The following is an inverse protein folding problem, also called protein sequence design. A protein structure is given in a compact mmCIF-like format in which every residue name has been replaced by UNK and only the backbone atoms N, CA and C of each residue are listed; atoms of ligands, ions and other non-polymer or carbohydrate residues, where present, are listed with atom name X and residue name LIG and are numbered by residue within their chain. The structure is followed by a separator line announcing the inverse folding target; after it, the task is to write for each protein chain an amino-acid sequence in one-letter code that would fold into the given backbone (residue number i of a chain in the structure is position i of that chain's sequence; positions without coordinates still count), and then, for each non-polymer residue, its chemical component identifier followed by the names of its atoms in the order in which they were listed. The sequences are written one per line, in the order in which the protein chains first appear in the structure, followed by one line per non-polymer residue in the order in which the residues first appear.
data_IF_727328012439
#
_entry.id   IF_727328012439
#
_cell.length_a   1.000
_cell.length_b   1.000
_cell.length_c   1.000
_cell.angle_alpha   90.00
_cell.angle_beta   90.00
_cell.angle_gamma   90.00
#
_symmetry.space_group_name_H-M   'P 1'
#
loop_
_entity.id
_entity.type
_entity.pdbx_description
1 polymer ?
#
# COMPACT_ATOMS: atom_id res chain seq x y z
N UNK A 1 12.40 -13.51 -10.68
CA UNK A 1 11.72 -12.32 -11.55
C UNK A 1 10.65 -12.44 -12.68
N UNK A 2 10.29 -13.37 -12.85
CA UNK A 2 8.63 -13.77 -13.46
C UNK A 2 7.81 -13.20 -13.21
N UNK A 3 7.54 -13.65 -11.64
CA UNK A 3 6.16 -12.85 -10.82
C UNK A 3 6.62 -11.58 -10.51
N UNK A 4 7.33 -10.56 -10.84
CA UNK A 4 7.41 -9.63 -10.01
C UNK A 4 7.07 -8.42 -11.47
N UNK A 5 7.50 -9.17 -12.96
CA UNK A 5 7.37 -8.46 -13.86
C UNK A 5 5.35 -8.83 -13.90
N UNK A 6 4.91 -9.68 -13.96
CA UNK A 6 3.62 -9.88 -13.60
C UNK A 6 2.72 -9.19 -12.74
N UNK A 7 3.16 -9.09 -11.85
CA UNK A 7 2.92 -7.95 -10.75
C UNK A 7 2.11 -6.72 -11.28
N UNK A 8 3.79 -5.85 -11.80
CA UNK A 8 3.83 -4.49 -12.89
C UNK A 8 2.24 -4.87 -13.71
N UNK A 9 2.43 -5.69 -14.25
CA UNK A 9 1.73 -5.82 -15.45
C UNK A 9 0.34 -5.93 -15.26
N UNK A 10 -0.19 -6.94 -14.45
CA UNK A 10 -1.73 -6.79 -13.39
C UNK A 10 -1.90 -5.75 -12.97
N UNK A 11 -1.20 -5.22 -12.47
CA UNK A 11 -1.71 -3.30 -11.39
C UNK A 11 -2.11 -3.16 -12.98
N UNK A 12 -1.21 -2.71 -13.97
CA UNK A 12 -1.17 -1.34 -14.71
C UNK A 12 -2.26 -2.02 -15.23
N UNK A 13 -2.66 -3.56 -15.88
CA UNK A 13 -3.69 -3.65 -17.04
C UNK A 13 -5.19 -3.09 -15.79
N UNK A 14 -5.20 -3.13 -14.28
CA UNK A 14 -6.41 -3.30 -13.67
C UNK A 14 -6.11 -1.44 -12.77
N UNK A 15 -5.18 -0.84 -13.01
CA UNK A 15 -5.30 0.61 -12.83
C UNK A 15 -5.34 1.31 -13.54
N UNK A 16 -4.92 0.73 -15.02
CA UNK A 16 -4.33 2.35 -15.64
C UNK A 16 -5.89 2.71 -16.31
N UNK A 17 -7.53 2.08 -16.25
CA UNK A 17 -8.48 2.94 -16.70
C UNK A 17 -9.14 3.77 -15.29
N UNK A 18 -8.32 3.41 -14.20
CA UNK A 18 -8.41 3.98 -13.18
C UNK A 18 -8.18 5.60 -12.73
N UNK A 19 -7.06 4.92 -12.89
CA UNK A 19 -6.13 6.49 -12.85
C UNK A 19 -6.27 7.66 -14.32
N UNK A 20 -6.16 6.71 -15.62
CA UNK A 20 -6.95 7.60 -16.66
C UNK A 20 -7.71 7.13 -17.11
N UNK A 21 -8.75 8.47 -16.93
CA UNK A 21 -9.86 8.94 -17.55
C UNK A 21 -9.79 9.03 -18.92
N UNK A 22 -10.20 7.50 -19.90
CA UNK A 22 -9.90 7.67 -21.25
C UNK A 22 -10.45 9.07 -22.34
N UNK A 23 -10.81 9.77 -21.50
CA UNK A 23 -11.75 11.39 -22.09
C UNK A 23 -10.69 12.02 -22.72
N UNK A 24 -8.85 12.07 -22.16
CA UNK A 24 -7.73 12.81 -21.88
C UNK A 24 -7.29 12.04 -23.38
N UNK A 25 -7.54 11.15 -24.14
CA UNK A 25 -6.85 10.33 -24.95
C UNK A 25 -7.54 11.05 -26.17
N UNK A 26 -8.67 11.59 -26.55
CA UNK A 26 -9.35 12.39 -27.73
C UNK A 26 -9.25 13.07 -28.26
N UNK A 27 -8.46 14.01 -28.03
CA UNK A 27 -8.29 15.34 -28.28
C UNK A 27 -7.19 15.65 -29.02
N UNK A 28 -6.16 14.50 -29.06
CA UNK A 28 -4.92 14.78 -29.90
C UNK A 28 -4.82 14.16 -31.19
N UNK A 29 -4.97 14.25 -32.89
CA UNK A 29 -4.34 14.20 -34.01
C UNK A 29 -3.84 12.61 -33.93
N UNK A 30 -4.43 11.76 -35.11
CA UNK A 30 -3.64 10.71 -35.58
C UNK A 30 -1.81 11.05 -35.30
N UNK A 31 -1.09 11.52 -34.33
CA UNK A 31 0.20 11.30 -34.31
C UNK A 31 0.76 9.73 -33.84
N UNK A 32 1.47 9.45 -34.55
CA UNK A 32 2.04 8.09 -33.99
C UNK A 32 2.99 8.06 -32.71
N UNK A 33 2.31 8.18 -31.63
CA UNK A 33 2.96 7.92 -30.45
C UNK A 33 3.94 6.60 -30.36
N UNK A 34 4.86 7.09 -30.82
CA UNK A 34 5.88 6.01 -30.71
C UNK A 34 6.11 5.71 -29.06
N UNK A 35 5.45 4.72 -28.45
CA UNK A 35 5.39 4.08 -27.49
C UNK A 35 6.38 3.51 -26.90
N UNK A 36 7.52 4.33 -27.04
CA UNK A 36 8.89 4.20 -26.41
C UNK A 36 8.76 4.10 -24.92
N UNK A 37 9.01 2.97 -24.61
CA UNK A 37 9.16 3.16 -22.71
C UNK A 37 7.59 3.05 -21.95
N UNK A 38 6.88 1.94 -22.25
CA UNK A 38 6.10 1.87 -20.99
C UNK A 38 6.76 1.39 -19.58
N UNK A 39 6.58 2.76 -18.84
CA UNK A 39 7.49 3.17 -17.74
C UNK A 39 6.31 2.44 -17.01
N UNK A 40 6.96 1.46 -16.04
CA UNK A 40 6.00 0.47 -15.01
C UNK A 40 6.42 1.15 -13.62
N UNK A 41 5.34 2.28 -13.46
CA UNK A 41 4.98 3.00 -12.41
C UNK A 41 5.21 2.32 -10.90
N UNK A 42 5.19 1.18 -11.11
CA UNK A 42 5.19 0.26 -9.70
C UNK A 42 6.36 -0.76 -9.80
N UNK A 43 7.10 -0.47 -10.52
CA UNK A 43 8.71 -1.20 -10.62
C UNK A 43 9.39 -0.97 -9.20
N UNK A 44 10.30 -1.66 -8.80
CA UNK A 44 10.79 -1.73 -7.64
C UNK A 44 11.69 -0.65 -7.46
N UNK A 45 12.28 -0.20 -8.53
CA UNK A 45 13.00 1.25 -8.41
C UNK A 45 11.95 2.28 -7.69
N UNK A 46 11.16 2.77 -8.47
CA UNK A 46 9.99 3.20 -8.36
C UNK A 46 9.44 3.25 -6.83
N UNK A 47 9.08 1.70 -6.53
CA UNK A 47 8.84 2.19 -5.39
C UNK A 47 10.09 1.92 -3.91
N UNK A 48 10.68 2.22 -4.36
CA UNK A 48 12.04 2.37 -3.36
C UNK A 48 11.25 0.45 -2.42
N UNK A 49 11.75 -0.76 -3.28
CA UNK A 49 11.39 -1.72 -2.49
C UNK A 49 12.74 -2.38 -1.38
N UNK A 50 13.84 -2.02 -1.97
CA UNK A 50 14.78 -2.14 -1.21
C UNK A 50 14.80 -1.65 -0.04
N UNK A 51 14.73 -0.22 0.07
CA UNK A 51 14.57 0.34 1.13
C UNK A 51 13.60 -0.46 2.69
N UNK A 52 12.95 -0.26 1.83
CA UNK A 52 11.63 -0.78 2.78
C UNK A 52 11.60 -2.01 2.88
N UNK A 53 12.54 -3.51 2.26
CA UNK A 53 12.75 -4.80 2.81
C UNK A 53 14.07 -4.20 3.85
N UNK A 54 14.75 -3.66 3.87
CA UNK A 54 16.14 -3.19 5.07
C UNK A 54 14.50 -2.68 6.22
N UNK A 55 14.21 -2.27 6.27
CA UNK A 55 13.02 -1.50 7.50
C UNK A 55 12.70 -2.73 7.99
N UNK A 56 11.89 -3.68 7.24
CA UNK A 56 11.20 -4.59 7.32
C UNK A 56 12.03 -5.52 8.34
N UNK A 57 12.94 -5.71 7.70
CA UNK A 57 14.27 -6.71 8.44
C UNK A 57 14.70 -6.29 9.95
N UNK A 58 15.01 -4.92 9.71
CA UNK A 58 15.11 -4.23 11.02
C UNK A 58 13.80 -3.97 12.37
N UNK A 59 12.63 -3.79 12.03
CA UNK A 59 11.72 -4.11 12.78
C UNK A 59 11.52 -5.34 13.60
N UNK A 60 11.92 -6.14 12.04
CA UNK A 60 11.47 -7.64 12.15
C UNK A 60 11.91 -8.45 13.57
N UNK A 61 13.33 -7.72 13.68
CA UNK A 61 15.15 -8.02 14.72
C UNK A 61 14.65 -7.63 15.81
N UNK A 62 13.90 -6.34 15.94
CA UNK A 62 13.32 -5.73 17.28
C UNK A 62 12.37 -6.26 17.94
N UNK A 63 11.56 -6.61 16.86
CA UNK A 63 10.57 -7.61 17.96
C UNK A 63 10.87 -8.96 18.47
N UNK A 64 11.77 -9.69 17.89
CA UNK A 64 12.44 -10.86 17.69
C UNK A 64 11.12 -11.88 18.09
N UNK A 65 11.04 -12.53 18.88
CA UNK A 65 9.76 -13.54 19.74
C UNK A 65 8.97 -12.83 20.11
N UNK A 66 8.55 -11.44 20.12
CA UNK A 66 7.24 -10.53 20.48
C UNK A 66 6.80 -10.56 19.84
N UNK A 67 6.65 -10.95 18.40
CA UNK A 67 6.32 -10.25 16.81
C UNK A 67 4.92 -11.20 17.81
N UNK A 68 4.83 -12.46 17.27
CA UNK A 68 3.50 -12.93 17.76
C UNK A 68 2.33 -12.93 18.21
N UNK A 69 3.02 -11.84 20.08
CA UNK A 69 2.07 -11.22 20.89
C UNK A 69 1.41 -10.04 20.76
N UNK A 70 2.55 -9.32 19.57
CA UNK A 70 2.18 -7.83 18.91
C UNK A 70 0.68 -7.93 18.02
N UNK A 71 1.17 -9.30 17.88
CA UNK A 71 -0.38 -9.28 16.27
C UNK A 71 -1.51 -9.72 17.30
N UNK A 72 -1.17 -10.53 18.40
CA UNK A 72 -2.06 -10.82 19.24
C UNK A 72 -3.13 -9.53 20.63
N UNK A 73 -2.09 -9.14 20.97
CA UNK A 73 -2.49 -7.84 21.35
C UNK A 73 -2.97 -6.51 20.98
N UNK A 74 -2.62 -6.46 19.33
CA UNK A 74 -3.04 -5.67 18.61
C UNK A 74 -4.37 -5.69 17.77
N UNK A 75 -4.47 -6.94 17.92
CA UNK A 75 -5.85 -7.81 17.38
C UNK A 75 -7.01 -7.70 18.89
N UNK A 76 -6.72 -8.00 19.93
CA UNK A 76 -7.90 -7.47 21.16
C UNK A 76 -7.89 -6.17 21.20
N UNK A 77 -6.60 -5.30 20.95
CA UNK A 77 -6.60 -3.91 20.89
C UNK A 77 -8.02 -2.79 20.18
N UNK A 78 -7.69 -3.62 18.81
CA UNK A 78 -8.71 -3.20 17.69
C UNK A 78 -10.58 -3.41 17.70
N UNK A 79 -10.60 -5.05 18.35
CA UNK A 79 -11.99 -5.58 18.66
C UNK A 79 -12.69 -4.28 19.42
N UNK A 80 -12.00 -3.46 20.58
CA UNK A 80 -12.55 -2.75 21.59
C UNK A 80 -12.75 -1.15 20.51
N UNK A 81 -14.18 -0.61 20.45
CA UNK A 81 -14.12 0.72 19.54
C UNK A 81 -13.77 1.65 20.00
N UNK A 82 -13.52 1.65 21.85
CA UNK A 82 -12.85 2.70 22.46
C UNK A 82 -11.60 2.90 22.52
N UNK A 83 -10.66 2.14 21.51
CA UNK A 83 -9.12 2.33 21.34
C UNK A 83 -8.72 2.64 20.58
N UNK A 84 -7.65 3.70 20.53
CA UNK A 84 -7.53 4.62 19.45
C UNK A 84 -6.21 3.58 18.82
N UNK A 85 -5.97 3.69 17.71
CA UNK A 85 -4.92 2.80 16.92
C UNK A 85 -3.91 4.29 16.41
N UNK A 86 -2.82 3.96 17.18
CA UNK A 86 -1.20 4.41 17.31
C UNK A 86 -1.11 4.72 15.51
N UNK A 87 -0.43 5.61 15.00
CA UNK A 87 0.68 5.26 13.97
C UNK A 87 1.72 4.70 14.03
N UNK A 88 2.49 4.25 14.94
CA UNK A 88 3.52 3.22 15.31
C UNK A 88 2.81 2.24 15.36
N UNK A 89 1.49 2.01 15.76
CA UNK A 89 1.54 0.21 15.68
C UNK A 89 0.56 -0.27 14.76
N UNK A 90 0.32 0.83 13.50
CA UNK A 90 0.32 0.66 12.47
C UNK A 90 1.02 0.58 11.98
N UNK A 91 2.25 1.76 11.66
CA UNK A 91 3.25 1.09 10.72
C UNK A 91 4.48 0.00 11.60
N UNK A 92 4.44 -0.19 12.32
CA UNK A 92 5.04 -1.45 13.18
C UNK A 92 4.45 -3.01 12.02
N UNK A 93 2.64 -2.70 11.96
CA UNK A 93 2.09 -3.89 11.45
C UNK A 93 1.99 -4.20 10.17
N UNK A 94 2.64 -3.12 9.30
CA UNK A 94 2.88 -2.81 8.27
C UNK A 94 4.10 -3.47 7.23
N UNK A 95 5.10 -3.07 8.52
CA UNK A 95 6.57 -3.74 8.45
C UNK A 95 6.70 -5.34 8.95
N UNK A 96 5.63 -5.67 10.05
CA UNK A 96 5.62 -6.73 10.30
C UNK A 96 4.75 -8.01 9.30
N UNK A 97 3.77 -7.25 8.54
CA UNK A 97 2.36 -8.32 7.60
C UNK A 97 3.62 -9.18 7.40
N UNK A 98 2.98 -10.23 7.10
CA UNK A 98 3.19 -11.42 5.97
C UNK A 98 2.46 -11.53 4.54
N UNK A 99 2.37 -12.87 3.85
CA UNK A 99 1.33 -12.59 2.86
C UNK A 99 0.47 -14.17 3.59
N UNK A 100 -0.28 -13.54 4.70
CA UNK A 100 -1.09 -14.91 5.12
C UNK A 100 -2.62 -13.95 5.35
N UNK A 101 -3.75 -14.72 5.33
CA UNK A 101 -5.19 -14.27 5.04
C UNK A 101 -5.42 -13.55 6.87
N UNK A 102 -4.76 -13.68 7.71
CA UNK A 102 -4.94 -13.70 9.58
C UNK A 102 -3.83 -11.99 9.12
N UNK A 103 -2.69 -11.76 8.92
CA UNK A 103 -2.36 -10.64 8.72
C UNK A 103 -2.45 -9.77 8.04
N UNK A 104 -3.16 -10.03 6.64
CA UNK A 104 -4.25 -9.13 5.55
C UNK A 104 -5.18 -8.28 6.20
N UNK A 105 -6.03 -9.41 6.66
CA UNK A 105 -7.44 -9.29 7.76
C UNK A 105 -7.05 -7.99 8.59
N UNK A 106 -5.63 -8.61 9.59
CA UNK A 106 -5.84 -7.62 10.62
C UNK A 106 -5.11 -6.28 10.09
N UNK A 107 -4.31 -6.04 9.24
CA UNK A 107 -4.13 -5.11 8.17
C UNK A 107 -5.26 -4.19 8.05
N UNK A 108 -6.02 -4.53 7.32
CA UNK A 108 -7.42 -4.13 6.63
C UNK A 108 -7.99 -3.23 7.78
N UNK A 109 -8.56 -4.18 8.68
CA UNK A 109 -9.46 -3.97 9.86
C UNK A 109 -8.70 -2.78 11.02
N UNK A 110 -7.28 -2.40 10.65
CA UNK A 110 -6.82 -1.50 11.51
C UNK A 110 -6.86 -0.25 10.66
N UNK A 111 -6.07 -0.34 9.58
CA UNK A 111 -6.35 0.44 8.28
C UNK A 111 -7.63 1.52 8.54
N UNK A 112 -8.83 0.56 8.11
CA UNK A 112 -10.34 1.00 8.42
C UNK A 112 -10.23 1.42 9.87
N UNK A 113 -10.15 1.60 11.01
CA UNK A 113 -10.20 1.91 12.06
C UNK A 113 -9.63 3.39 12.46
N UNK A 114 -7.98 2.97 12.00
CA UNK A 114 -7.58 4.51 12.05
C UNK A 114 -7.39 5.17 10.99
N UNK A 115 -8.28 5.22 9.96
CA UNK A 115 -9.03 6.15 9.14
C UNK A 115 -10.17 6.90 9.83
N UNK A 116 -11.19 5.70 10.20
CA UNK A 116 -12.43 6.46 11.08
C UNK A 116 -12.18 7.49 11.92
N UNK A 117 -10.84 7.00 12.93
CA UNK A 117 -10.70 7.96 14.00
C UNK A 117 -9.91 9.15 13.61
N UNK A 118 -9.97 9.11 12.30
CA UNK A 118 -8.67 10.46 11.58
C UNK A 118 -9.30 11.73 10.82
N UNK A 119 -10.79 10.85 10.87
CA UNK A 119 -11.32 11.18 9.25
C UNK A 119 -11.23 13.01 9.13
N UNK A 120 -11.06 13.48 10.64
CA UNK A 120 -11.01 14.99 10.63
C UNK A 120 -9.94 15.82 10.77
N UNK A 121 -8.69 14.66 10.94
CA UNK A 121 -7.16 15.40 11.52
C UNK A 121 -6.39 15.23 9.98
N UNK A 122 -6.95 15.43 8.46
CA UNK A 122 -6.42 14.37 7.33
C UNK A 122 -4.96 15.26 6.94
N UNK A 123 -4.92 16.58 7.65
CA UNK A 123 -3.44 17.26 7.17
C UNK A 123 -2.13 16.86 8.42
N UNK A 124 -1.06 16.28 7.91
CA UNK A 124 0.22 15.47 9.06
C UNK A 124 -0.04 14.39 9.32
N UNK A 125 -0.77 13.71 8.83
CA UNK A 125 -0.95 12.58 9.44
C UNK A 125 -0.06 11.15 9.07
N UNK A 126 0.30 9.99 9.23
CA UNK A 126 1.30 9.03 8.78
C UNK A 126 0.36 8.57 7.15
N UNK A 127 0.87 8.79 6.41
CA UNK A 127 0.61 8.38 5.10
C UNK A 127 1.32 7.29 4.81
N UNK A 128 0.42 5.49 5.20
CA UNK A 128 0.46 4.35 4.76
C UNK A 128 0.04 3.90 3.41
N UNK A 129 -0.80 4.68 2.37
CA UNK A 129 -0.57 4.59 0.66
C UNK A 129 0.18 3.71 0.56
N UNK A 130 1.55 4.62 0.17
CA UNK A 130 2.78 3.72 -0.10
C UNK A 130 3.68 2.89 0.43
N UNK A 131 3.57 2.98 1.82
CA UNK A 131 3.99 1.82 2.66
C UNK A 131 3.38 0.26 2.40
N UNK A 132 1.90 0.88 2.39
CA UNK A 132 0.80 -0.68 1.35
C UNK A 132 1.36 -1.12 0.32
N UNK A 133 1.45 -0.29 -0.49
CA UNK A 133 1.93 -0.54 -1.96
C UNK A 133 3.56 -0.97 -2.28
N UNK A 134 4.30 -0.36 -0.90
CA UNK A 134 5.77 -1.40 -1.26
C UNK A 134 5.46 -2.82 -0.16
N UNK A 135 4.69 -2.75 0.04
CA UNK A 135 4.20 -4.35 0.93
C UNK A 135 3.52 -4.97 0.08
N UNK A 136 2.52 -4.89 -0.41
CA UNK A 136 1.70 -5.09 -1.39
C UNK A 136 3.07 -5.79 -2.85
N UNK A 137 3.48 -4.98 -3.26
CA UNK A 137 4.66 -5.36 -4.16
C UNK A 137 5.86 -6.54 -3.70
N UNK A 138 6.42 -6.32 -1.90
CA UNK A 138 7.00 -7.64 -1.63
C UNK A 138 6.89 -8.66 -1.44
N UNK A 139 5.49 -8.50 -1.49
CA UNK A 139 4.30 -9.66 -0.69
C UNK A 139 3.74 -10.58 -2.37
N UNK A 140 4.40 -9.63 -3.53
CA UNK A 140 3.70 -10.29 -4.90
C UNK A 140 1.91 -10.17 -4.58
N UNK A 141 0.89 -9.31 -3.69
CA UNK A 141 -0.04 -9.84 -3.54
C UNK A 141 -0.83 -8.37 -4.50
N UNK A 142 -1.44 -8.79 -5.57
CA UNK A 142 -1.99 -7.75 -6.31
C UNK A 142 -3.12 -7.58 -5.63
N UNK A 143 -4.14 -8.31 -4.94
CA UNK A 143 -5.43 -7.77 -4.46
C UNK A 143 -5.11 -6.60 -3.72
N UNK A 144 -4.38 -7.09 -2.36
CA UNK A 144 -3.56 -6.21 -1.33
C UNK A 144 -3.52 -4.73 -2.34
N UNK A 145 -3.13 -4.67 -2.72
CA UNK A 145 -2.00 -3.48 -4.09
C UNK A 145 -3.17 -2.64 -4.52
N UNK A 146 -4.60 -3.38 -5.31
CA UNK A 146 -6.05 -2.88 -5.59
C UNK A 146 -7.02 -2.65 -4.78
N UNK A 147 -7.01 -2.95 -3.21
CA UNK A 147 -8.00 -2.97 -2.26
C UNK A 147 -7.28 -1.15 -1.94
N UNK A 148 -6.40 -0.75 -2.12
CA UNK A 148 -5.99 0.56 -2.00
C UNK A 148 -6.17 1.34 -2.42
N UNK A 149 -6.97 1.20 -3.42
CA UNK A 149 -7.38 2.21 -5.05
C UNK A 149 -9.09 2.11 -4.39
N UNK A 150 -9.87 1.53 -3.58
CA UNK A 150 -11.18 1.29 -3.50
C UNK A 150 -10.91 2.93 -2.59
N UNK A 151 -12.41 3.16 -2.62
CA UNK A 151 -12.74 5.16 -2.23
C UNK A 151 -12.39 4.90 -1.30
N UNK A 152 -11.84 4.02 -0.03
CA UNK A 152 -11.47 4.33 1.23
C UNK A 152 -10.17 4.51 1.36
N UNK A 153 -9.18 3.99 0.17
CA UNK A 153 -8.06 4.26 0.24
C UNK A 153 -7.48 5.11 -0.34
N UNK A 154 -8.26 5.77 -1.36
CA UNK A 154 -8.15 6.16 -2.65
C UNK A 154 -7.45 8.11 -2.09
N UNK A 155 -8.18 8.36 -0.88
CA UNK A 155 -7.82 9.72 -0.71
C UNK A 155 -5.80 10.06 -0.04
N UNK A 156 -5.59 9.27 0.21
CA UNK A 156 -3.82 9.24 0.36
C UNK A 156 -2.96 8.47 -0.92
N UNK A 157 -4.00 8.23 -1.50
CA UNK A 157 -2.58 7.32 -3.08
C UNK A 157 -2.06 8.92 -3.51
N UNK A 158 -2.99 9.49 -3.69
CA UNK A 158 -3.36 10.98 -4.96
C UNK A 158 -1.85 11.83 -4.49
N UNK A 159 -1.67 11.74 -2.98
CA UNK A 159 -0.13 12.98 -2.77
C UNK A 159 1.30 12.28 -3.38
N UNK A 160 1.54 11.21 -3.68
CA UNK A 160 2.90 10.39 -3.76
C UNK A 160 3.12 10.24 -5.75
N UNK A 161 2.02 10.50 -6.12
CA UNK A 161 2.48 10.41 -7.81
C UNK A 161 2.45 11.88 -8.79
N UNK A 162 2.19 12.50 -7.59
CA UNK A 162 2.58 14.16 -7.93
C UNK A 162 3.86 15.02 -7.61
N UNK A 163 4.81 14.73 -6.49
CA UNK A 163 5.74 15.20 -6.24
C UNK A 163 6.90 14.46 -6.09
N UNK A 164 7.31 13.77 -7.20
CA UNK A 164 8.42 13.83 -7.30
C UNK A 164 9.52 14.77 -8.18
#
# INVERSE_FOLDING_TARGET
MANLLQFSRSLNRRLFPLIFDSRCLMAAAPTTIHLQSKREIFSDEVLGVDRFVQLRQQVSQRFGKQKQIFFERLGEHIADDKNAILSEDLKNLLFLCENSVDHIDLLKRTIDKFEKQNESLRFGLFQFGPVVMRLARHLNNVDMAMWIFNPVGFFYFSFIMFNQ
#
